data_IF_428628454185
#
_entry.id   IF_428628454185
#
_cell.length_a   1.000
_cell.length_b   1.000
_cell.length_c   1.000
_cell.angle_alpha   90.00
_cell.angle_beta   90.00
_cell.angle_gamma   90.00
#
_symmetry.space_group_name_H-M   'P 1'
#
loop_
_entity.id
_entity.type
_entity.pdbx_description
1 polymer ?
#
# COMPACT_ATOMS: atom_id res chain seq x y z
N UNK A 1 2.96 16.87 -10.65
CA UNK A 1 4.14 16.65 -11.03
C UNK A 1 4.43 15.76 -9.82
N UNK A 2 5.05 14.54 -9.07
CA UNK A 2 5.13 13.78 -8.18
C UNK A 2 6.89 14.78 -7.50
N UNK A 3 6.27 15.56 -6.40
CA UNK A 3 6.86 16.41 -5.65
C UNK A 3 8.30 15.50 -5.16
N UNK A 4 9.50 16.11 -4.29
CA UNK A 4 10.71 15.45 -4.01
C UNK A 4 9.87 13.68 -3.08
N UNK A 5 10.62 13.17 -4.07
CA UNK A 5 10.39 11.74 -3.47
C UNK A 5 11.66 11.38 -2.71
N UNK A 6 11.14 10.92 -1.51
CA UNK A 6 12.20 10.22 -0.65
C UNK A 6 12.16 8.67 -0.64
N UNK A 7 13.64 8.12 -0.41
CA UNK A 7 13.70 6.56 -0.52
C UNK A 7 14.06 6.15 1.07
N UNK A 8 13.34 5.42 1.45
CA UNK A 8 14.02 4.47 2.40
C UNK A 8 14.13 3.54 2.06
N UNK A 9 15.24 2.59 3.05
CA UNK A 9 15.88 1.28 2.75
C UNK A 9 15.72 0.55 3.91
N UNK A 10 15.78 -0.72 4.11
CA UNK A 10 15.53 -1.66 5.62
C UNK A 10 16.00 -2.65 4.83
N UNK A 11 17.09 -3.24 5.66
CA UNK A 11 17.41 -4.42 5.31
C UNK A 11 17.39 -5.36 6.28
N UNK A 12 16.58 -6.80 5.91
CA UNK A 12 16.48 -8.16 7.01
C UNK A 12 17.37 -9.26 6.33
N UNK A 13 18.23 -9.32 7.02
CA UNK A 13 18.97 -10.45 6.53
C UNK A 13 19.28 -10.58 4.98
N UNK A 14 18.90 -11.58 3.82
CA UNK A 14 19.12 -11.92 2.57
C UNK A 14 17.83 -10.82 2.06
N UNK A 15 17.27 -9.76 2.49
CA UNK A 15 16.08 -9.56 1.69
C UNK A 15 16.42 -7.71 2.06
N UNK A 16 15.72 -7.03 0.99
CA UNK A 16 15.78 -5.04 1.33
C UNK A 16 14.10 -4.94 0.68
N UNK A 17 13.81 -4.24 1.67
CA UNK A 17 12.89 -3.17 1.17
C UNK A 17 13.22 -1.54 1.16
N UNK A 18 12.70 -1.39 -0.02
CA UNK A 18 12.77 0.01 -0.27
C UNK A 18 11.02 0.57 -0.50
N UNK A 19 11.27 1.72 0.40
CA UNK A 19 9.76 2.50 0.52
C UNK A 19 9.86 3.84 -0.37
N UNK A 20 9.30 4.23 -1.42
CA UNK A 20 9.04 5.70 -1.99
C UNK A 20 8.15 6.07 -1.37
N UNK A 21 8.61 7.43 -0.77
CA UNK A 21 7.17 8.80 -0.53
C UNK A 21 7.68 9.87 -1.17
N UNK A 22 6.09 10.13 -1.57
CA UNK A 22 6.16 11.41 -1.76
C UNK A 22 5.83 12.62 -1.06
N UNK A 23 6.70 13.46 -0.58
CA UNK A 23 7.02 14.26 0.79
C UNK A 23 5.85 15.61 0.33
N UNK A 24 5.69 15.84 -0.61
CA UNK A 24 3.80 16.16 -0.49
C UNK A 24 2.57 16.38 -0.67
N UNK A 25 2.63 14.62 -0.80
CA UNK A 25 1.54 14.42 -0.62
C UNK A 25 1.42 12.84 0.22
N UNK A 26 2.57 12.23 1.08
CA UNK A 26 2.27 11.26 2.09
C UNK A 26 1.92 9.93 1.58
N UNK A 27 1.72 9.87 0.35
CA UNK A 27 1.90 8.81 -0.27
C UNK A 27 3.13 7.61 -0.70
N UNK A 28 2.87 6.44 0.09
CA UNK A 28 3.96 5.69 -0.14
C UNK A 28 3.46 4.62 -1.00
N UNK A 29 4.72 3.82 -1.96
CA UNK A 29 5.12 2.65 -2.30
C UNK A 29 5.97 1.84 -1.90
N UNK A 30 6.27 0.43 -1.99
CA UNK A 30 7.09 -0.34 -1.34
C UNK A 30 7.49 -1.46 -2.48
N UNK A 31 8.64 -1.63 -2.93
CA UNK A 31 9.36 -2.84 -3.17
C UNK A 31 10.02 -3.77 -2.80
N UNK A 32 9.93 -5.01 -2.37
CA UNK A 32 11.24 -6.22 -1.69
C UNK A 32 11.57 -7.10 -2.52
N UNK A 33 13.06 -7.11 -2.16
CA UNK A 33 13.95 -8.36 -2.83
C UNK A 33 14.99 -8.75 -2.37
N UNK A 34 15.59 -9.35 -3.06
CA UNK A 34 17.00 -9.66 -2.70
C UNK A 34 18.17 -8.51 -1.94
N UNK A 35 19.34 -8.35 -1.14
CA UNK A 35 19.27 -7.18 -0.85
C UNK A 35 20.66 -7.09 -1.49
N UNK A 36 21.69 -7.98 -1.89
CA UNK A 36 22.63 -8.30 -2.86
C UNK A 36 21.97 -8.13 -4.78
N UNK A 37 22.23 -6.66 -5.07
CA UNK A 37 22.51 -6.94 -6.41
C UNK A 37 21.56 -6.15 -6.79
N UNK A 38 20.05 -5.92 -5.86
CA UNK A 38 18.68 -5.47 -6.08
C UNK A 38 18.23 -3.95 -6.11
N UNK A 39 19.55 -3.42 -5.59
CA UNK A 39 19.15 -1.83 -4.80
C UNK A 39 18.36 -1.10 -6.18
N UNK A 40 19.21 -0.55 -7.26
CA UNK A 40 18.46 0.04 -8.34
C UNK A 40 17.18 -0.10 -8.46
N UNK A 41 16.92 -1.87 -8.33
CA UNK A 41 15.60 -1.67 -9.70
C UNK A 41 14.67 -1.96 -8.34
N UNK A 42 14.75 -2.10 -7.23
CA UNK A 42 13.69 -1.69 -6.16
C UNK A 42 13.34 -0.44 -6.15
N UNK A 43 14.62 0.54 -6.31
CA UNK A 43 14.38 1.57 -6.33
C UNK A 43 13.23 2.21 -7.08
N UNK A 44 13.52 1.64 -8.38
CA UNK A 44 13.11 1.42 -9.39
C UNK A 44 11.41 1.41 -9.86
N UNK A 45 10.95 0.14 -9.32
CA UNK A 45 10.12 -0.70 -8.95
C UNK A 45 9.26 0.16 -7.68
N UNK A 46 9.52 0.36 -6.73
CA UNK A 46 8.77 1.37 -5.95
C UNK A 46 8.40 2.69 -6.22
N UNK A 47 9.34 3.59 -7.03
CA UNK A 47 8.89 4.64 -7.99
C UNK A 47 7.94 4.70 -8.65
N UNK A 48 7.90 3.56 -9.43
CA UNK A 48 6.68 3.08 -10.68
C UNK A 48 5.54 2.78 -10.22
N UNK A 49 5.94 2.18 -8.67
CA UNK A 49 4.24 2.22 -8.34
C UNK A 49 3.86 3.32 -7.45
N UNK A 50 4.53 4.24 -7.33
CA UNK A 50 3.93 5.35 -6.78
C UNK A 50 3.56 6.47 -7.18
N UNK A 51 4.02 6.43 -8.96
CA UNK A 51 3.62 7.52 -9.86
C UNK A 51 2.41 6.92 -10.19
N UNK A 52 2.24 5.20 -10.57
CA UNK A 52 1.45 4.86 -10.91
C UNK A 52 0.08 4.25 -10.31
N UNK A 53 -0.13 3.99 -8.86
CA UNK A 53 -0.42 4.24 -8.17
C UNK A 53 -1.87 5.23 -8.33
N UNK A 54 -3.22 4.77 -8.44
CA UNK A 54 -4.36 5.34 -8.22
C UNK A 54 -4.60 5.92 -7.44
N UNK A 55 -5.10 7.32 -7.05
CA UNK A 55 -4.72 8.17 -6.41
C UNK A 55 -6.11 7.34 -4.96
N UNK A 56 -5.88 7.35 -4.23
CA UNK A 56 -7.22 6.43 -3.01
C UNK A 56 -8.68 7.10 -3.13
N UNK A 57 -9.75 6.50 -3.83
CA UNK A 57 -11.10 7.37 -4.17
C UNK A 57 -10.85 7.96 -2.52
N UNK A 58 -11.34 8.62 -2.71
CA UNK A 58 -11.82 9.86 -1.09
C UNK A 58 -13.19 8.74 -0.52
N UNK A 59 -12.98 8.78 0.43
CA UNK A 59 -13.94 7.78 1.43
C UNK A 59 -15.43 8.60 0.85
N UNK A 60 -15.52 9.78 0.04
CA UNK A 60 -16.91 9.80 -0.96
C UNK A 60 -17.44 8.90 -1.52
N UNK A 61 -18.30 7.99 -0.84
CA UNK A 61 -18.59 6.92 -1.38
C UNK A 61 -18.64 5.47 -0.88
N UNK A 62 -18.53 5.21 0.32
CA UNK A 62 -19.17 3.72 0.49
C UNK A 62 -20.74 3.93 0.26
N UNK A 63 -21.15 2.75 -0.79
CA UNK A 63 -22.78 2.86 -0.56
C UNK A 63 -22.85 2.54 0.54
N UNK A 64 -24.47 3.72 0.87
CA UNK A 64 -25.01 3.44 1.92
C UNK A 64 -25.26 1.93 2.15
N UNK A 65 -24.37 1.40 3.79
CA UNK A 65 -24.44 0.09 4.10
C UNK A 65 -25.83 -0.52 3.80
N UNK A 66 -26.39 -1.55 3.46
CA UNK A 66 -27.60 -1.85 2.90
C UNK A 66 -28.50 -1.99 4.00
N UNK A 67 -29.85 -1.78 3.80
CA UNK A 67 -30.89 -0.97 5.15
C UNK A 67 -31.51 -2.16 6.13
N UNK A 68 -30.33 -3.12 5.63
CA UNK A 68 -30.71 -4.49 6.43
C UNK A 68 -29.80 -4.44 8.07
N UNK A 69 -30.14 -4.34 9.20
CA UNK A 69 -29.59 -4.57 10.07
C UNK A 69 -28.75 -5.77 9.79
N UNK A 70 -27.00 -6.33 10.25
CA UNK A 70 -26.91 -7.15 10.29
C UNK A 70 -27.26 -8.15 11.16
N UNK A 71 -28.22 -8.64 11.02
CA UNK A 71 -28.22 -9.70 12.58
C UNK A 71 -27.30 -10.25 13.24
N UNK A 72 -27.98 -10.53 14.44
CA UNK A 72 -26.58 -10.79 15.44
C UNK A 72 -26.03 -11.84 14.29
N UNK A 73 -25.02 -12.71 14.91
CA UNK A 73 -24.25 -13.66 14.19
C UNK A 73 -24.82 -15.19 15.59
N UNK A 74 -25.69 -15.41 15.08
CA UNK A 74 -26.44 -16.62 16.16
C UNK A 74 -27.05 -17.48 14.44
N UNK A 75 -25.79 -18.42 14.89
CA UNK A 75 -26.07 -19.99 14.73
C UNK A 75 -27.42 -20.39 15.33
N UNK A 76 -28.10 -20.66 14.83
CA UNK A 76 -29.56 -21.10 14.75
C UNK A 76 -29.04 -22.67 14.68
N UNK A 77 -28.33 -23.37 15.54
CA UNK A 77 -27.95 -24.48 16.01
C UNK A 77 -29.04 -25.31 16.53
N UNK A 78 -30.88 -25.44 15.81
CA UNK A 78 -31.62 -25.92 16.16
C UNK A 78 -31.83 -27.69 15.77
N UNK A 79 -32.33 -28.22 16.45
CA UNK A 79 -32.29 -29.76 17.01
C UNK A 79 -32.31 -30.64 15.83
#
# INVERSE_FOLDING_TARGET
MPGEILLEWVIDGAWMRCSAVCAATGREAQAIGPAAGAREALAQIAIAKLINAPRPRSAAMAPEPPPFPRGPIGLDLRA
#
